data_IF_983323032593
#
_entry.id   IF_983323032593
#
_cell.length_a   1.000
_cell.length_b   1.000
_cell.length_c   1.000
_cell.angle_alpha   90.00
_cell.angle_beta   90.00
_cell.angle_gamma   90.00
#
_symmetry.space_group_name_H-M   'P 1'
#
loop_
_entity.id
_entity.type
_entity.pdbx_description
1 polymer ?
#
# COMPACT_ATOMS: atom_id res chain seq x y z
N UNK A 1 -9.26 11.00 -8.30
CA UNK A 1 -9.77 12.10 -6.92
C UNK A 1 -8.96 11.86 -6.17
N UNK A 2 -8.61 10.12 -5.67
CA UNK A 2 -8.00 9.37 -4.07
C UNK A 2 -6.72 9.67 -4.65
N UNK A 3 -5.58 9.76 -5.98
CA UNK A 3 -4.41 9.80 -6.45
C UNK A 3 -3.68 11.02 -5.99
N UNK A 4 -4.84 12.23 -5.80
CA UNK A 4 -4.26 13.91 -5.81
C UNK A 4 -3.88 13.85 -3.85
N UNK A 5 -4.94 12.75 -2.98
CA UNK A 5 -4.46 12.77 -1.92
C UNK A 5 -2.95 12.31 -1.34
N UNK A 6 -2.09 11.43 -1.90
CA UNK A 6 -0.91 10.57 -1.87
C UNK A 6 0.03 11.92 -1.71
N UNK A 7 -0.13 12.90 -2.93
CA UNK A 7 0.47 14.06 -2.32
C UNK A 7 0.85 14.64 -1.04
N UNK A 8 -0.32 14.49 -0.50
CA UNK A 8 -0.72 15.51 0.98
C UNK A 8 -0.02 14.49 2.18
N UNK A 9 -0.02 12.91 1.99
CA UNK A 9 0.67 12.37 2.40
C UNK A 9 2.51 12.28 2.90
N UNK A 10 2.51 12.01 1.37
CA UNK A 10 4.03 12.06 1.06
C UNK A 10 4.60 13.15 -0.12
N UNK A 11 5.00 14.69 -0.08
CA UNK A 11 4.78 15.57 -0.30
C UNK A 11 6.14 15.13 -1.31
N UNK A 12 7.76 14.77 -0.71
CA UNK A 12 8.12 14.30 -1.80
C UNK A 12 8.50 13.15 -2.73
N UNK A 13 7.61 12.90 -2.78
CA UNK A 13 7.17 11.29 -3.46
C UNK A 13 6.88 11.49 -5.03
N UNK A 14 7.66 11.59 -5.71
CA UNK A 14 7.44 11.61 -7.53
C UNK A 14 7.17 10.62 -7.98
N UNK A 15 7.81 9.30 -7.86
CA UNK A 15 7.32 8.07 -8.53
C UNK A 15 6.76 6.94 -7.58
N UNK A 16 5.74 6.47 -7.99
CA UNK A 16 5.58 5.08 -6.82
C UNK A 16 5.53 3.80 -8.28
N UNK A 17 6.17 2.87 -8.50
CA UNK A 17 6.19 1.71 -8.91
C UNK A 17 5.75 0.31 -7.97
N UNK A 18 4.43 -0.61 -8.67
CA UNK A 18 4.45 -1.67 -7.86
C UNK A 18 4.39 -2.99 -8.79
N UNK A 19 5.62 -3.49 -9.35
CA UNK A 19 5.63 -4.95 -9.79
C UNK A 19 5.29 -6.15 -9.20
N UNK A 20 4.55 -6.90 -10.52
CA UNK A 20 4.06 -8.27 -9.79
C UNK A 20 4.87 -9.31 -10.43
N UNK A 21 5.23 -10.39 -9.60
CA UNK A 21 5.76 -10.97 -10.21
C UNK A 21 5.57 -12.66 -10.96
N UNK A 22 4.37 -12.56 -10.60
CA UNK A 22 3.32 -13.48 -11.26
C UNK A 22 1.87 -12.87 -11.83
N UNK A 23 1.28 -13.27 -12.93
CA UNK A 23 -0.35 -12.67 -12.92
C UNK A 23 -0.81 -12.55 -11.97
N UNK A 24 -1.79 -11.56 -11.12
CA UNK A 24 -2.44 -11.20 -10.17
C UNK A 24 -3.21 -12.50 -9.68
N UNK A 25 -2.81 -13.16 -7.84
CA UNK A 25 -3.59 -14.46 -8.11
C UNK A 25 -4.85 -14.27 -7.18
N UNK A 26 -5.29 -12.38 -7.41
CA UNK A 26 -6.27 -11.72 -6.29
C UNK A 26 -5.54 -10.96 -5.34
N UNK A 27 -3.94 -11.31 -5.27
CA UNK A 27 -3.66 -10.48 -4.25
C UNK A 27 -2.50 -9.67 -4.81
N UNK A 28 -2.84 -8.49 -4.07
CA UNK A 28 -2.32 -6.74 -4.30
C UNK A 28 -0.83 -6.85 -3.74
N UNK A 29 -0.59 -5.37 -3.94
CA UNK A 29 0.03 -4.58 -3.46
C UNK A 29 0.47 -4.42 -1.77
N UNK A 30 -0.89 -4.48 -1.08
CA UNK A 30 -1.28 -4.29 0.35
C UNK A 30 -0.96 -5.63 1.09
N UNK A 31 -1.03 -6.40 0.95
CA UNK A 31 -0.72 -7.87 0.77
C UNK A 31 0.10 -8.35 1.37
N UNK A 32 1.32 -7.88 0.44
CA UNK A 32 3.02 -7.67 0.83
C UNK A 32 3.30 -7.09 2.14
N UNK A 33 3.15 -5.68 2.07
CA UNK A 33 2.77 -5.01 3.45
C UNK A 33 2.09 -5.25 4.23
N UNK A 34 1.11 -5.97 4.57
CA UNK A 34 0.17 -6.94 5.59
C UNK A 34 1.12 -7.83 5.95
N UNK A 35 1.59 -8.80 5.33
CA UNK A 35 2.58 -9.66 5.40
C UNK A 35 3.84 -9.56 6.19
N UNK A 36 4.76 -8.54 6.07
CA UNK A 36 5.46 -7.96 6.91
C UNK A 36 5.35 -7.26 7.62
N UNK A 37 4.08 -6.33 7.80
CA UNK A 37 3.96 -6.01 9.24
C UNK A 37 3.50 -7.17 9.88
N UNK A 38 2.89 -7.49 9.99
CA UNK A 38 2.21 -9.07 10.28
C UNK A 38 3.43 -10.13 10.91
N UNK A 39 4.24 -10.54 10.07
CA UNK A 39 5.52 -11.22 10.51
C UNK A 39 6.81 -10.31 11.57
N UNK A 40 6.55 -9.17 11.20
CA UNK A 40 7.67 -8.55 12.38
C UNK A 40 7.18 -8.36 13.25
N UNK A 41 5.70 -7.99 13.65
CA UNK A 41 5.42 -7.87 14.90
C UNK A 41 5.35 -9.60 15.72
N UNK A 42 4.65 -10.77 15.05
CA UNK A 42 4.88 -11.85 15.63
C UNK A 42 6.31 -12.10 16.25
N UNK A 43 7.33 -11.73 15.15
CA UNK A 43 8.93 -12.13 15.59
C UNK A 43 9.00 -11.05 17.03
N UNK A 44 8.35 -10.18 16.96
CA UNK A 44 8.69 -9.37 18.37
C UNK A 44 8.37 -9.93 19.44
N UNK A 45 6.67 -10.73 19.27
CA UNK A 45 6.32 -11.44 20.51
C UNK A 45 7.19 -12.57 20.79
N UNK A 46 7.19 -13.51 19.74
CA UNK A 46 8.16 -14.66 19.98
C UNK A 46 9.63 -14.26 20.62
N UNK A 47 10.03 -13.35 20.30
CA UNK A 47 11.32 -12.80 21.26
C UNK A 47 11.19 -11.96 22.58
N UNK A 48 9.62 -11.99 23.40
CA UNK A 48 9.51 -11.75 24.42
C UNK A 48 9.15 -10.37 24.34
N UNK A 49 8.96 -9.45 23.18
CA UNK A 49 8.66 -7.71 23.06
C UNK A 49 6.90 -7.81 23.26
N UNK A 50 6.20 -7.87 24.48
CA UNK A 50 4.94 -7.92 24.50
C UNK A 50 4.48 -6.59 23.75
N UNK A 51 3.31 -6.68 22.52
CA UNK A 51 2.49 -5.78 21.95
C UNK A 51 1.06 -5.26 22.26
N UNK A 52 1.07 -4.35 23.64
CA UNK A 52 -0.20 -4.51 24.12
C UNK A 52 -1.01 -3.58 23.54
N UNK A 53 -1.08 -2.53 22.92
CA UNK A 53 -1.52 -1.16 21.93
C UNK A 53 -1.41 -1.49 20.95
N UNK A 54 -1.61 -0.31 20.01
CA UNK A 54 -1.59 0.02 18.66
C UNK A 54 -0.07 0.98 19.18
N UNK A 55 -0.12 1.81 20.14
CA UNK A 55 1.35 2.74 19.96
C UNK A 55 2.63 2.06 20.13
N UNK A 56 2.55 0.71 20.71
CA UNK A 56 3.72 -0.09 20.91
C UNK A 56 3.77 -0.74 19.60
N UNK A 57 2.77 -1.17 18.68
CA UNK A 57 3.36 -2.06 17.40
C UNK A 57 3.67 -1.06 16.08
N UNK A 58 3.39 0.66 16.49
CA UNK A 58 3.76 1.55 15.67
C UNK A 58 5.62 1.93 16.09
N UNK A 59 6.32 1.42 17.76
CA UNK A 59 6.97 1.75 18.09
C UNK A 59 8.15 0.18 17.10
N UNK A 60 7.69 -1.24 17.48
CA UNK A 60 7.93 -2.37 16.85
C UNK A 60 8.02 -2.07 15.45
N UNK A 61 7.23 -2.13 14.54
CA UNK A 61 7.35 -1.38 13.29
C UNK A 61 8.58 -0.55 12.56
N UNK A 62 8.72 0.82 13.71
CA UNK A 62 9.73 1.51 12.98
C UNK A 62 10.92 1.01 13.58
N UNK A 63 10.98 0.49 14.54
CA UNK A 63 12.83 -0.48 14.61
C UNK A 63 12.92 -1.34 13.84
N UNK A 64 11.78 -2.57 13.49
CA UNK A 64 12.39 -3.63 12.65
C UNK A 64 11.83 -3.52 11.39
N UNK A 65 10.81 -2.70 10.79
CA UNK A 65 10.45 -3.03 9.16
C UNK A 65 10.89 -1.55 8.70
N UNK A 66 11.63 -1.40 8.97
CA UNK A 66 12.79 0.23 8.34
C UNK A 66 12.03 0.45 7.38
N UNK A 67 11.77 0.02 5.97
CA UNK A 67 11.57 0.21 4.54
C UNK A 67 9.41 0.06 4.43
N UNK A 68 9.30 0.02 5.81
CA UNK A 68 7.49 -0.16 5.65
C UNK A 68 7.67 1.85 6.38
N UNK A 69 6.38 2.36 6.05
CA UNK A 69 6.17 3.56 6.58
C UNK A 69 4.81 3.55 7.39
N UNK A 70 4.57 3.86 8.65
CA UNK A 70 3.15 3.70 9.26
C UNK A 70 2.92 4.99 9.49
N UNK A 71 1.33 5.57 9.66
CA UNK A 71 0.99 6.41 9.74
C UNK A 71 -0.52 6.31 11.07
N UNK A 72 -0.83 6.70 11.69
CA UNK A 72 -1.85 7.35 12.15
C UNK A 72 -3.39 7.66 11.30
N UNK A 73 -4.67 7.06 11.38
CA UNK A 73 -5.60 7.45 10.80
C UNK A 73 -6.48 8.50 11.93
N UNK A 74 -7.11 9.32 12.31
CA UNK A 74 -8.01 9.77 13.20
C UNK A 74 -9.29 9.06 12.28
N UNK A 75 -10.50 8.77 13.40
CA UNK A 75 -11.81 8.88 12.68
C UNK A 75 -12.09 9.85 11.84
N UNK A 76 -12.06 10.92 12.00
CA UNK A 76 -12.25 12.14 11.35
C UNK A 76 -11.61 12.00 9.79
N UNK A 77 -10.36 11.80 9.68
CA UNK A 77 -9.49 11.04 8.81
C UNK A 77 -10.28 10.56 7.70
N UNK A 78 -10.48 9.26 8.72
CA UNK A 78 -11.58 8.59 7.58
C UNK A 78 -12.57 8.97 7.43
N UNK A 79 -13.43 9.11 7.64
CA UNK A 79 -14.59 9.93 6.96
C UNK A 79 -14.63 10.88 6.33
N UNK A 80 -13.78 11.85 5.98
CA UNK A 80 -13.00 12.75 4.70
C UNK A 80 -12.60 11.43 3.59
N UNK A 81 -12.51 10.65 4.27
CA UNK A 81 -11.61 9.79 2.71
C UNK A 81 -12.59 8.76 2.09
N UNK A 82 -13.44 8.85 2.85
CA UNK A 82 -14.82 7.92 2.76
C UNK A 82 -15.88 8.92 2.12
N UNK A 83 -15.57 10.01 1.84
CA UNK A 83 -16.86 11.44 1.36
C UNK A 83 -16.07 11.34 -0.09
N UNK A 84 -14.56 11.17 0.27
CA UNK A 84 -13.73 11.67 -1.03
C UNK A 84 -13.76 10.45 -1.98
N UNK A 85 -14.02 9.31 -1.75
CA UNK A 85 -14.51 8.12 -2.22
C UNK A 85 -15.60 8.06 -4.01
N UNK A 86 -15.43 8.02 -4.72
CA UNK A 86 -16.02 8.30 -5.76
C UNK A 86 -17.21 7.01 -4.99
N UNK A 87 -18.78 7.15 -5.24
CA UNK A 87 -19.78 6.14 -4.85
C UNK A 87 -19.60 4.72 -5.61
N UNK A 88 -19.21 5.21 -7.04
CA UNK A 88 -18.95 3.68 -7.88
C UNK A 88 -17.70 3.76 -8.44
N UNK A 89 -17.17 2.46 -7.81
CA UNK A 89 -15.97 2.30 -8.51
C UNK A 89 -15.91 0.92 -9.27
N UNK A 90 -15.82 1.21 -10.99
CA UNK A 90 -15.88 0.95 -11.74
C UNK A 90 -14.49 -0.66 -11.50
N UNK A 91 -14.68 -1.56 -11.40
CA UNK A 91 -13.64 -2.66 -11.27
C UNK A 91 -12.75 -2.65 -12.12
N UNK A 92 -11.61 -2.51 -12.28
CA UNK A 92 -10.43 -2.62 -13.23
C UNK A 92 -10.46 -4.40 -13.32
N UNK A 93 -10.87 -4.47 -15.02
CA UNK A 93 -11.28 -5.51 -15.77
C UNK A 93 -9.32 -5.89 -15.57
N UNK A 94 -9.10 -7.28 -15.99
CA UNK A 94 -7.69 -7.95 -16.67
C UNK A 94 -6.90 -7.80 -15.78
N UNK A 95 -6.77 -7.44 -14.28
CA UNK A 95 -6.06 -7.35 -13.11
C UNK A 95 -4.77 -8.42 -13.19
N UNK A 96 -5.44 -9.61 -13.55
CA UNK A 96 -4.53 -10.86 -13.40
C UNK A 96 -3.56 -10.78 -14.61
N UNK A 97 -3.89 -9.92 -15.74
CA UNK A 97 -2.66 -9.82 -16.91
C UNK A 97 -1.41 -8.64 -16.66
N UNK A 98 -1.79 -7.88 -15.77
CA UNK A 98 -0.71 -6.42 -15.00
C UNK A 98 0.18 -7.27 -14.48
N UNK A 99 1.35 -6.65 -14.84
CA UNK A 99 2.55 -6.88 -14.36
C UNK A 99 3.11 -5.66 -13.28
N UNK A 100 2.65 -4.23 -14.10
CA UNK A 100 3.40 -3.53 -13.01
C UNK A 100 1.76 -2.09 -12.78
N UNK A 101 2.09 -2.07 -12.08
CA UNK A 101 1.01 -0.24 -11.18
C UNK A 101 2.19 0.64 -10.93
N UNK A 102 2.11 1.93 -12.32
CA UNK A 102 2.56 3.23 -11.77
C UNK A 102 1.75 4.62 -11.31
N UNK A 103 2.23 4.90 -10.61
CA UNK A 103 1.64 6.60 -10.08
C UNK A 103 2.92 7.86 -10.00
N UNK A 104 2.47 8.96 -10.89
CA UNK A 104 3.93 9.98 -10.88
C UNK A 104 3.28 11.25 -10.37
N UNK A 105 3.88 11.87 -9.84
CA UNK A 105 3.54 13.21 -9.19
C UNK A 105 2.84 14.32 -10.67
N UNK A 106 3.83 14.03 -11.72
CA UNK A 106 3.46 14.64 -13.06
C UNK A 106 2.00 14.82 -13.80
N UNK A 107 1.36 13.73 -13.37
CA UNK A 107 0.19 13.26 -13.39
C UNK A 107 -0.94 12.98 -12.30
N UNK A 108 -1.02 13.39 -11.28
CA UNK A 108 -1.29 12.70 -10.37
C UNK A 108 -2.50 12.41 -9.96
N UNK A 109 -3.76 12.80 -11.41
CA UNK A 109 -4.93 11.91 -11.08
C UNK A 109 -5.05 10.88 -11.78
N UNK A 110 -3.79 10.19 -12.19
CA UNK A 110 -4.07 8.98 -13.02
C UNK A 110 -2.90 7.94 -12.73
N UNK A 111 -3.52 6.52 -12.55
CA UNK A 111 -2.47 5.11 -12.19
C UNK A 111 -2.56 4.66 -13.59
N UNK A 112 -0.97 4.47 -13.98
CA UNK A 112 -1.14 3.67 -15.44
C UNK A 112 -0.74 1.94 -14.92
N UNK A 113 -1.66 1.05 -15.52
CA UNK A 113 -1.39 -0.38 -15.51
C UNK A 113 -0.58 -0.30 -16.66
N UNK A 114 0.30 -1.18 -16.51
CA UNK A 114 1.24 -1.93 -17.42
C UNK A 114 0.60 -3.77 -17.59
N UNK A 115 1.12 -4.00 -18.57
CA UNK A 115 1.24 -5.53 -19.00
C UNK A 115 2.41 -5.87 -19.28
N UNK A 116 3.79 -6.15 -19.27
CA UNK A 116 5.05 -6.18 -19.93
C UNK A 116 4.64 -7.90 -20.26
N UNK A 117 5.51 -7.91 -21.12
CA UNK A 117 5.72 -8.76 -21.88
C UNK A 117 6.86 -10.11 -22.00
N UNK A 118 7.89 -9.02 -21.30
CA UNK A 118 8.50 -10.54 -20.90
C UNK A 118 8.59 -11.69 -20.07
N UNK A 119 7.36 -11.54 -19.24
CA UNK A 119 6.72 -13.04 -18.53
C UNK A 119 6.03 -13.86 -19.31
N UNK A 120 5.69 -13.60 -20.38
CA UNK A 120 5.61 -14.62 -21.36
C UNK A 120 6.91 -15.31 -21.83
N UNK A 121 7.05 -16.40 -21.67
CA UNK A 121 8.35 -18.06 -22.25
C UNK A 121 7.50 -18.61 -23.27
#
# INVERSE_FOLDING_TARGET
MLTKEIVKYFPMLALAKWNYTESRHGKGAPDGIGSIIMQSADKAVAERNDIPDTDTLFTVLRERCTGVFVTTVSESDNTVIEKSLPQSIKPLVGTMTMHQISWCKAKPSSIEARSLSCFKC
#
